data_IF_446289221669
#
_entry.id   IF_446289221669
#
_cell.length_a   1.000
_cell.length_b   1.000
_cell.length_c   1.000
_cell.angle_alpha   90.00
_cell.angle_beta   90.00
_cell.angle_gamma   90.00
#
_symmetry.space_group_name_H-M   'P 1'
#
loop_
_entity.id
_entity.type
_entity.pdbx_description
1 polymer ?
#
# COMPACT_ATOMS: atom_id res chain seq x y z
N UNK A 1 67.33 -21.33 22.96
CA UNK A 1 66.08 -20.44 23.23
C UNK A 1 65.07 -19.77 22.92
N UNK A 2 64.51 -20.34 22.02
CA UNK A 2 63.61 -19.35 21.05
C UNK A 2 62.70 -19.51 21.35
N UNK A 3 61.53 -18.00 21.82
CA UNK A 3 60.25 -17.59 22.39
C UNK A 3 59.56 -17.53 20.64
N UNK A 4 58.57 -18.22 20.92
CA UNK A 4 57.83 -17.75 19.83
C UNK A 4 57.02 -17.03 20.41
N UNK A 5 56.56 -15.99 20.03
CA UNK A 5 54.99 -15.09 20.46
C UNK A 5 53.87 -15.46 19.32
N UNK A 6 53.01 -15.92 19.92
CA UNK A 6 51.49 -16.33 19.34
C UNK A 6 50.94 -15.16 19.25
N UNK A 7 50.64 -14.60 18.22
CA UNK A 7 49.78 -13.08 17.71
C UNK A 7 48.58 -13.66 17.95
N UNK A 8 47.22 -13.26 18.99
CA UNK A 8 46.27 -13.87 18.75
C UNK A 8 45.27 -12.56 18.06
N UNK A 9 44.66 -13.54 16.95
CA UNK A 9 44.21 -11.70 16.37
C UNK A 9 42.61 -12.54 16.74
N UNK A 10 41.95 -11.36 17.41
CA UNK A 10 40.84 -10.98 18.05
C UNK A 10 40.12 -10.44 16.63
N UNK A 11 39.35 -10.98 15.91
CA UNK A 11 38.48 -10.46 15.20
C UNK A 11 36.93 -10.18 16.12
N UNK A 12 36.51 -9.11 16.08
CA UNK A 12 35.83 -7.85 16.42
C UNK A 12 34.51 -8.42 15.49
N UNK A 13 34.27 -9.29 15.12
CA UNK A 13 32.88 -8.99 14.59
C UNK A 13 31.46 -8.70 15.01
N UNK A 14 31.56 -7.05 14.60
CA UNK A 14 31.09 -6.32 14.61
C UNK A 14 29.27 -6.75 14.00
N UNK A 15 28.18 -7.82 14.77
CA UNK A 15 27.15 -7.16 14.61
C UNK A 15 26.48 -6.16 14.02
N UNK A 16 26.16 -5.72 13.10
CA UNK A 16 25.21 -4.66 12.73
C UNK A 16 23.96 -5.15 13.27
N UNK A 17 23.78 -4.69 14.29
CA UNK A 17 22.06 -4.62 14.92
C UNK A 17 21.58 -3.60 13.72
N UNK A 18 20.61 -4.72 13.06
CA UNK A 18 19.62 -4.08 11.80
C UNK A 18 18.96 -3.03 12.54
N UNK A 19 18.44 -1.68 12.78
CA UNK A 19 18.30 -0.85 13.39
C UNK A 19 16.51 -1.25 13.44
N UNK A 20 15.92 -1.89 13.80
CA UNK A 20 14.54 -2.12 14.38
C UNK A 20 13.45 -0.91 14.58
N UNK A 21 12.56 -0.46 13.83
CA UNK A 21 11.54 0.81 13.70
C UNK A 21 10.32 0.06 14.40
N UNK A 22 9.72 0.76 14.84
CA UNK A 22 8.30 0.64 15.48
C UNK A 22 7.50 1.10 14.79
N UNK A 23 6.04 0.48 14.51
CA UNK A 23 5.21 1.43 13.99
C UNK A 23 4.76 2.59 14.61
N UNK A 24 4.36 3.98 13.99
CA UNK A 24 4.32 5.33 14.63
C UNK A 24 3.12 4.87 16.05
N UNK A 25 2.11 4.30 15.70
CA UNK A 25 1.35 3.91 16.64
C UNK A 25 2.00 3.45 18.11
N UNK A 26 1.85 4.37 18.96
CA UNK A 26 3.05 3.35 20.19
C UNK A 26 1.67 2.22 21.09
N UNK A 27 0.58 2.38 20.56
CA UNK A 27 -1.16 1.61 20.82
C UNK A 27 -1.57 0.96 19.42
N UNK A 28 -0.39 0.76 19.09
CA UNK A 28 -0.76 -0.26 17.73
C UNK A 28 -0.99 -1.98 18.40
N UNK A 29 -2.45 -2.70 17.50
CA UNK A 29 -2.32 -4.17 18.14
C UNK A 29 -0.97 -5.00 18.52
N UNK A 30 -1.23 -6.03 18.53
CA UNK A 30 0.15 -6.86 18.54
C UNK A 30 0.11 -7.46 16.76
N UNK A 31 -0.85 -8.24 16.28
CA UNK A 31 -0.91 -8.35 15.15
C UNK A 31 0.02 -7.51 14.25
N UNK A 32 -0.53 -6.04 14.63
CA UNK A 32 0.31 -4.60 13.60
C UNK A 32 1.27 -4.58 13.96
N UNK A 33 1.99 -4.69 15.33
CA UNK A 33 3.36 -4.88 15.47
C UNK A 33 4.22 -5.71 14.91
N UNK A 34 3.55 -7.22 15.31
CA UNK A 34 4.30 -8.35 14.27
C UNK A 34 3.82 -8.10 12.51
N UNK A 35 3.09 -7.55 12.11
CA UNK A 35 2.93 -7.56 10.33
C UNK A 35 4.52 -6.45 10.25
N UNK A 36 4.28 -5.24 11.16
CA UNK A 36 5.42 -4.17 10.56
C UNK A 36 6.57 -4.60 10.81
N UNK A 37 7.35 -5.22 11.46
CA UNK A 37 8.34 -6.00 11.91
C UNK A 37 8.55 -7.11 10.83
N UNK A 38 7.58 -7.65 10.33
CA UNK A 38 7.70 -8.55 9.37
C UNK A 38 8.00 -8.33 8.40
N UNK A 39 6.99 -7.18 8.16
CA UNK A 39 7.54 -6.33 6.57
C UNK A 39 9.11 -5.55 6.64
N UNK A 40 9.16 -5.16 7.75
CA UNK A 40 10.69 -4.66 7.97
C UNK A 40 11.62 -5.37 7.94
N UNK A 41 11.57 -6.79 8.45
CA UNK A 41 12.83 -7.83 8.41
C UNK A 41 12.47 -8.66 7.15
N UNK A 42 11.69 -8.23 5.75
CA UNK A 42 11.42 -9.42 4.82
C UNK A 42 11.68 -7.90 3.77
N UNK A 43 12.23 -6.58 3.87
CA UNK A 43 12.63 -5.97 2.90
C UNK A 43 14.12 -6.65 2.69
N UNK A 44 14.57 -6.59 1.23
CA UNK A 44 15.14 -6.98 0.76
C UNK A 44 15.47 -9.04 0.50
N UNK A 45 14.29 -9.13 0.92
CA UNK A 45 14.40 -10.71 0.78
C UNK A 45 13.38 -11.17 -0.61
N UNK A 46 12.55 -10.68 -0.76
CA UNK A 46 11.46 -10.35 -2.26
C UNK A 46 10.81 -8.99 -1.67
N UNK A 47 10.13 -8.59 -2.96
CA UNK A 47 8.84 -7.55 -2.72
C UNK A 47 8.09 -8.21 -2.89
N UNK A 48 6.74 -8.11 -1.68
CA UNK A 48 5.42 -8.49 -1.55
C UNK A 48 4.63 -7.86 -3.16
N UNK A 49 4.31 -8.99 -3.82
CA UNK A 49 3.08 -8.44 -4.94
C UNK A 49 1.75 -8.20 -4.62
N UNK A 50 1.01 -6.80 -4.62
CA UNK A 50 -0.13 -6.83 -4.22
C UNK A 50 -0.93 -6.39 -6.03
N UNK A 51 -2.10 -6.46 -5.36
CA UNK A 51 -3.25 -6.08 -6.77
C UNK A 51 -4.57 -5.67 -5.93
N UNK A 52 -4.96 -4.41 -6.93
CA UNK A 52 -6.09 -4.19 -5.81
C UNK A 52 -7.19 -4.53 -6.65
N UNK A 53 -8.49 -5.01 -5.50
CA UNK A 53 -9.65 -5.89 -5.95
C UNK A 53 -9.51 -7.13 -6.47
N UNK A 54 -8.15 -7.32 -6.45
CA UNK A 54 -8.26 -9.15 -6.77
C UNK A 54 -8.64 -10.04 -6.54
N UNK A 55 -9.53 -10.61 -5.13
CA UNK A 55 -10.33 -11.19 -5.25
C UNK A 55 -12.00 -11.22 -5.38
N UNK A 56 -12.50 -10.04 -6.19
CA UNK A 56 -13.59 -9.40 -6.48
C UNK A 56 -13.97 -9.06 -7.83
N UNK A 57 -12.76 -9.31 -8.32
CA UNK A 57 -13.42 -9.40 -9.67
C UNK A 57 -12.23 -9.00 -10.76
N UNK A 58 -12.59 -10.01 -12.10
CA UNK A 58 -11.45 -9.87 -12.91
C UNK A 58 -11.49 -9.73 -14.62
N UNK A 59 -10.75 -9.90 -15.37
CA UNK A 59 -11.40 -10.46 -16.54
C UNK A 59 -12.04 -11.52 -17.20
N UNK A 60 -13.05 -10.71 -17.44
CA UNK A 60 -14.24 -11.58 -17.92
C UNK A 60 -14.98 -12.28 -16.70
N UNK A 61 -14.55 -12.02 -15.37
CA UNK A 61 -15.43 -12.61 -14.35
C UNK A 61 -15.86 -11.93 -12.84
N UNK A 62 -16.67 -11.72 -12.27
CA UNK A 62 -16.83 -10.89 -11.20
C UNK A 62 -17.26 -11.85 -10.13
N UNK A 63 -17.06 -11.80 -8.92
CA UNK A 63 -17.69 -12.26 -7.50
C UNK A 63 -17.51 -13.93 -7.24
N UNK A 64 -16.82 -14.38 -8.17
CA UNK A 64 -16.46 -15.90 -8.23
C UNK A 64 -15.94 -15.98 -7.09
N UNK A 65 -15.88 -17.70 -6.43
CA UNK A 65 -15.72 -17.64 -5.04
C UNK A 65 -14.26 -17.99 -5.63
N UNK A 66 -12.73 -17.85 -4.73
CA UNK A 66 -11.46 -18.47 -4.69
C UNK A 66 -10.91 -17.95 -5.91
N UNK A 67 -11.44 -17.32 -6.71
CA UNK A 67 -10.91 -16.70 -7.87
C UNK A 67 -10.24 -15.37 -8.16
N UNK A 68 -8.79 -15.11 -9.30
CA UNK A 68 -8.21 -14.57 -9.01
C UNK A 68 -7.50 -14.39 -10.37
N UNK A 69 -6.87 -13.01 -11.42
CA UNK A 69 -6.37 -13.40 -12.69
C UNK A 69 -5.16 -13.82 -12.09
N UNK A 70 -4.49 -13.34 -10.99
CA UNK A 70 -3.06 -13.57 -10.72
C UNK A 70 -2.83 -15.07 -10.62
N UNK A 71 -3.92 -15.32 -9.70
CA UNK A 71 -4.02 -17.32 -9.02
C UNK A 71 -4.41 -18.39 -10.50
N UNK A 72 -5.24 -17.69 -11.51
CA UNK A 72 -5.51 -18.21 -12.61
C UNK A 72 -4.19 -18.21 -13.80
N UNK A 73 -3.49 -17.58 -13.48
CA UNK A 73 -2.18 -17.27 -14.09
C UNK A 73 -0.55 -18.47 -13.31
N UNK A 74 -0.42 -18.00 -12.10
CA UNK A 74 0.55 -18.49 -11.85
C UNK A 74 0.21 -19.53 -10.84
N UNK A 75 -1.22 -19.81 -10.46
CA UNK A 75 -1.33 -21.24 -9.60
C UNK A 75 -1.26 -20.12 -7.93
N UNK A 76 -1.04 -19.03 -7.35
CA UNK A 76 -0.70 -18.47 -6.31
C UNK A 76 -1.55 -17.23 -6.18
N UNK A 77 -1.58 -16.68 -5.37
CA UNK A 77 -2.49 -15.38 -4.94
C UNK A 77 -1.45 -14.45 -4.95
N UNK A 78 -2.00 -13.14 -5.15
CA UNK A 78 -1.04 -12.20 -4.43
C UNK A 78 -0.54 -11.85 -3.13
N UNK A 79 0.78 -11.06 -2.23
CA UNK A 79 0.92 -11.43 -0.86
C UNK A 79 0.02 -10.43 -0.32
N UNK A 80 -0.60 -8.93 -1.21
CA UNK A 80 -1.17 -7.80 -0.63
C UNK A 80 -2.14 -8.01 -1.12
N UNK A 81 -3.62 -7.31 -0.73
CA UNK A 81 -4.47 -7.14 -1.28
C UNK A 81 -5.22 -5.53 -1.34
N UNK A 82 -5.21 -4.72 -2.38
CA UNK A 82 -6.06 -3.43 -2.12
C UNK A 82 -6.98 -3.18 -2.78
N UNK A 83 -8.02 -2.47 -2.00
CA UNK A 83 -9.42 -2.15 -1.51
C UNK A 83 -9.24 -0.52 -1.57
N UNK A 84 -10.46 -0.38 -1.84
CA UNK A 84 -11.60 1.15 -1.59
C UNK A 84 -12.60 1.08 -0.61
N UNK A 85 -12.17 2.28 0.23
CA UNK A 85 -13.74 2.79 0.96
C UNK A 85 -14.17 3.80 0.73
N UNK A 86 -14.22 4.08 -0.64
CA UNK A 86 -15.31 5.32 -1.41
C UNK A 86 -16.89 4.64 -1.35
N UNK A 87 -17.66 5.49 -1.76
CA UNK A 87 -18.97 5.61 -1.27
C UNK A 87 -19.49 5.01 0.34
N UNK A 88 -18.40 5.01 1.30
CA UNK A 88 -19.18 4.77 2.73
C UNK A 88 -19.33 5.89 3.44
N UNK A 89 -18.94 6.95 3.11
CA UNK A 89 -19.62 8.51 3.23
C UNK A 89 -20.78 8.31 2.74
N UNK A 90 -21.44 8.11 1.96
CA UNK A 90 -22.56 8.16 1.53
C UNK A 90 -23.73 6.96 1.65
N UNK A 91 -22.74 5.85 2.68
CA UNK A 91 -24.13 4.79 3.52
C UNK A 91 -24.49 3.77 2.07
N UNK A 92 -23.48 3.97 1.34
CA UNK A 92 -23.74 3.05 -0.24
C UNK A 92 -23.39 1.88 0.35
N UNK A 93 -24.41 0.94 -0.36
CA UNK A 93 -23.82 -0.53 -0.19
C UNK A 93 -23.07 -1.54 -0.84
N UNK A 94 -22.52 -0.55 -1.95
CA UNK A 94 -21.02 -0.74 -2.95
C UNK A 94 -20.01 -0.08 -2.45
N UNK A 95 -18.68 -0.12 -2.74
CA UNK A 95 -17.88 0.61 -3.06
C UNK A 95 -17.60 1.44 -4.39
N UNK A 96 -16.62 2.08 -5.09
CA UNK A 96 -16.53 2.36 -5.99
C UNK A 96 -16.43 1.62 -7.17
N UNK A 97 -16.15 0.85 -6.95
CA UNK A 97 -15.75 -0.22 -8.09
C UNK A 97 -16.63 -1.49 -8.39
N UNK A 98 -18.06 -1.00 -7.35
CA UNK A 98 -19.55 -2.07 -7.57
C UNK A 98 -18.84 -2.76 -7.02
N UNK A 99 -18.09 -3.19 -5.50
CA UNK A 99 -17.95 -4.30 -4.76
C UNK A 99 -18.73 -4.16 -3.61
N UNK A 100 -19.82 -5.10 -2.95
CA UNK A 100 -20.95 -4.92 -2.07
C UNK A 100 -19.85 -4.76 -0.72
N UNK A 101 -19.88 -3.88 0.31
CA UNK A 101 -18.76 -3.72 1.80
C UNK A 101 -19.44 -4.81 2.08
N UNK A 102 -20.44 -5.62 2.46
CA UNK A 102 -20.59 -7.03 3.04
C UNK A 102 -19.44 -7.87 2.14
N UNK A 103 -19.62 -8.11 0.85
CA UNK A 103 -18.53 -8.77 0.40
C UNK A 103 -17.07 -8.64 0.45
N UNK A 104 -16.47 -7.21 -0.09
CA UNK A 104 -15.55 -6.53 0.58
C UNK A 104 -15.25 -7.40 1.77
N UNK A 105 -15.67 -6.83 2.85
CA UNK A 105 -14.98 -7.81 4.45
C UNK A 105 -15.30 -9.38 4.29
N UNK A 106 -15.80 -9.98 3.61
CA UNK A 106 -15.77 -11.24 3.68
C UNK A 106 -14.24 -11.50 2.73
N UNK A 107 -13.93 -10.38 1.74
CA UNK A 107 -12.72 -11.06 0.97
C UNK A 107 -11.56 -10.24 1.68
N UNK A 108 -11.60 -9.44 2.15
CA UNK A 108 -10.65 -8.93 3.58
C UNK A 108 -10.35 -10.17 4.53
N UNK A 109 -11.28 -10.42 4.83
CA UNK A 109 -11.50 -11.68 6.33
C UNK A 109 -10.47 -12.91 5.50
N UNK A 110 -11.21 -13.35 4.35
CA UNK A 110 -10.18 -14.57 3.54
C UNK A 110 -9.12 -14.15 3.15
N UNK A 111 -8.54 -12.70 2.65
CA UNK A 111 -6.94 -12.51 2.74
C UNK A 111 -6.56 -13.17 4.18
N UNK A 112 -6.84 -11.94 5.04
CA UNK A 112 -6.35 -12.56 6.34
C UNK A 112 -6.03 -13.75 6.53
N UNK A 113 -7.23 -14.50 6.80
CA UNK A 113 -7.15 -15.98 6.82
C UNK A 113 -5.82 -16.61 6.27
N UNK A 114 -5.70 -16.24 4.97
CA UNK A 114 -4.47 -16.78 3.84
C UNK A 114 -2.98 -15.89 4.95
N UNK A 115 -3.07 -15.25 5.59
CA UNK A 115 -1.81 -14.97 5.82
C UNK A 115 -1.66 -13.32 4.88
N UNK A 116 -2.07 -13.09 4.28
CA UNK A 116 -2.72 -12.18 2.82
C UNK A 116 -2.59 -10.72 3.74
N UNK A 117 -1.87 -9.73 3.10
CA UNK A 117 -1.65 -8.70 3.43
C UNK A 117 -2.56 -7.23 2.95
N UNK A 118 -3.72 -6.37 3.81
CA UNK A 118 -4.92 -5.61 3.42
C UNK A 118 -4.59 -4.33 3.11
N UNK A 119 -4.71 -3.63 2.11
CA UNK A 119 -4.10 -2.55 1.71
C UNK A 119 -5.80 -1.48 1.55
N UNK A 120 -6.07 -0.35 2.21
CA UNK A 120 -7.01 0.12 2.08
C UNK A 120 -6.95 1.77 1.43
N UNK A 121 -6.58 2.05 0.58
CA UNK A 121 -6.74 3.38 0.11
C UNK A 121 -8.86 4.09 -0.07
N UNK A 122 -8.48 5.24 -0.18
CA UNK A 122 -9.96 6.18 -0.07
C UNK A 122 -10.09 7.29 -1.13
N UNK A 123 -10.89 6.88 -2.30
CA UNK A 123 -11.58 8.15 -3.27
C UNK A 123 -12.58 9.00 -2.56
N UNK A 124 -12.55 9.02 -1.76
CA UNK A 124 -13.46 9.81 -0.79
C UNK A 124 -14.06 10.93 -1.55
N UNK A 125 -14.96 10.94 -1.78
CA UNK A 125 -16.49 12.19 -2.40
C UNK A 125 -15.78 13.25 -1.97
N UNK A 126 -15.82 14.58 -2.31
CA UNK A 126 -15.66 16.03 -1.17
C UNK A 126 -16.48 16.41 -0.69
N UNK A 127 -16.46 16.51 0.64
CA UNK A 127 -17.45 16.61 1.76
C UNK A 127 -17.72 17.91 1.81
N UNK A 128 -16.73 18.74 1.39
CA UNK A 128 -17.48 20.23 1.14
C UNK A 128 -18.63 20.34 0.06
N UNK A 129 -18.57 19.38 -0.97
CA UNK A 129 -19.75 20.21 -1.81
C UNK A 129 -20.66 18.88 -2.36
N UNK A 130 -19.81 17.40 -1.68
CA UNK A 130 -20.69 16.07 -2.66
C UNK A 130 -20.11 15.90 -3.57
N UNK A 131 -19.32 16.63 -4.56
CA UNK A 131 -18.66 15.59 -6.16
C UNK A 131 -17.78 14.97 -5.46
N UNK A 132 -17.63 14.31 -6.37
CA UNK A 132 -16.33 13.32 -6.77
C UNK A 132 -14.62 13.35 -6.53
N UNK A 133 -13.91 12.54 -6.47
CA UNK A 133 -12.71 12.90 -5.79
C UNK A 133 -12.29 13.63 -6.58
N UNK A 134 -12.35 13.61 -7.51
CA UNK A 134 -11.86 14.43 -8.67
C UNK A 134 -12.36 16.20 -8.67
N UNK A 135 -13.02 15.99 -8.10
CA UNK A 135 -13.37 17.86 -7.83
C UNK A 135 -12.56 18.90 -7.58
N UNK A 136 -12.09 19.43 -8.38
CA UNK A 136 -10.75 20.47 -7.97
C UNK A 136 -10.97 22.07 -7.67
N UNK A 137 -12.49 21.81 -7.79
CA UNK A 137 -13.06 23.33 -7.82
C UNK A 137 -12.61 24.60 -6.98
N UNK A 138 -12.56 23.63 -5.35
CA UNK A 138 -12.80 24.42 -4.49
C UNK A 138 -11.35 24.16 -3.80
N UNK A 139 -10.97 25.02 -2.92
CA UNK A 139 -10.29 24.74 -1.62
C UNK A 139 -10.81 23.85 -0.38
N UNK A 140 -10.68 22.60 -1.20
CA UNK A 140 -12.05 22.06 -0.10
C UNK A 140 -11.19 21.68 1.55
N UNK A 141 -9.70 21.78 1.48
CA UNK A 141 -8.76 20.58 2.32
C UNK A 141 -9.59 21.66 3.82
N UNK A 142 -8.71 23.18 3.71
CA UNK A 142 -9.14 24.29 4.56
C UNK A 142 -10.53 24.15 5.10
N UNK A 143 -11.10 23.94 4.50
CA UNK A 143 -13.06 24.00 4.89
C UNK A 143 -13.17 22.66 5.89
N UNK A 144 -12.26 21.22 6.01
CA UNK A 144 -11.93 20.56 6.33
C UNK A 144 -11.71 20.04 8.16
N UNK A 145 -10.34 20.91 7.86
CA UNK A 145 -10.18 21.33 9.55
C UNK A 145 -10.50 21.47 10.37
N UNK A 146 -10.13 21.06 11.71
CA UNK A 146 -10.85 22.07 12.91
C UNK A 146 -10.99 23.67 12.48
N UNK A 147 -12.51 24.13 12.30
CA UNK A 147 -12.80 25.51 12.44
C UNK A 147 -13.31 25.72 11.11
N UNK A 148 -13.09 25.12 9.87
CA UNK A 148 -14.12 24.55 9.05
C UNK A 148 -14.95 24.45 8.85
N UNK A 149 -15.45 25.35 7.87
CA UNK A 149 -17.60 25.18 7.41
C UNK A 149 -17.88 23.63 7.62
N UNK A 150 -16.88 23.16 6.87
CA UNK A 150 -17.49 21.59 6.54
C UNK A 150 -16.77 20.29 7.48
N UNK A 151 -15.96 20.69 8.55
CA UNK A 151 -15.55 20.10 9.32
C UNK A 151 -16.14 18.67 9.96
N UNK A 152 -17.15 18.87 10.28
CA UNK A 152 -18.14 18.28 10.72
C UNK A 152 -18.79 17.31 10.05
N UNK A 153 -19.22 17.61 8.71
CA UNK A 153 -18.95 16.80 7.56
C UNK A 153 -18.09 15.62 6.90
N UNK A 154 -17.18 16.19 7.02
CA UNK A 154 -15.59 15.45 6.94
C UNK A 154 -15.97 14.39 8.46
N UNK A 155 -15.86 14.81 9.37
CA UNK A 155 -16.31 13.86 10.78
C UNK A 155 -16.82 12.85 10.85
N UNK A 156 -17.87 13.08 10.14
CA UNK A 156 -19.24 12.28 9.69
C UNK A 156 -18.69 10.84 9.09
N UNK A 157 -18.07 11.25 7.68
CA UNK A 157 -17.39 10.63 6.95
C UNK A 157 -16.07 9.87 7.77
N UNK A 158 -15.08 10.10 8.51
CA UNK A 158 -14.44 9.35 9.37
C UNK A 158 -15.45 8.48 10.23
N UNK A 159 -16.35 9.10 10.27
CA UNK A 159 -17.09 7.96 11.52
C UNK A 159 -17.39 6.35 10.89
N UNK A 160 -18.12 6.78 9.56
CA UNK A 160 -18.57 5.73 8.80
C UNK A 160 -17.87 4.76 8.29
N UNK A 161 -16.39 5.47 7.68
CA UNK A 161 -15.14 4.57 7.83
C UNK A 161 -14.45 3.74 9.07
N UNK A 162 -14.62 4.94 10.24
CA UNK A 162 -13.94 3.64 11.23
C UNK A 162 -15.11 2.73 11.76
N UNK A 163 -16.32 3.22 11.44
CA UNK A 163 -17.15 2.09 11.77
C UNK A 163 -17.12 0.50 10.93
N UNK A 164 -16.74 0.96 9.77
CA UNK A 164 -16.39 -0.26 8.55
C UNK A 164 -14.92 -0.59 9.31
N UNK A 165 -14.10 -0.64 9.64
CA UNK A 165 -12.85 -0.61 9.41
C UNK A 165 -12.73 -1.39 10.78
N UNK A 166 -13.21 -1.00 11.89
CA UNK A 166 -13.70 -1.67 13.02
C UNK A 166 -14.46 -3.11 13.08
N UNK A 167 -14.98 -3.28 12.16
CA UNK A 167 -15.82 -4.69 11.25
C UNK A 167 -15.07 -5.44 11.13
N UNK A 168 -13.70 -5.07 10.44
CA UNK A 168 -12.69 -5.99 9.80
C UNK A 168 -11.79 -6.78 11.35
N UNK A 169 -12.62 -8.08 11.53
CA UNK A 169 -12.21 -9.08 12.33
C UNK A 169 -11.46 -10.61 11.96
N UNK A 170 -10.34 -10.65 12.08
CA UNK A 170 -9.83 -12.02 11.89
C UNK A 170 -10.87 -13.43 12.76
N UNK A 171 -10.50 -14.51 12.71
CA UNK A 171 -11.11 -15.94 13.31
C UNK A 171 -10.77 -15.58 14.35
N UNK A 172 -10.53 -15.27 15.14
CA UNK A 172 -9.95 -15.15 16.65
C UNK A 172 -10.66 -13.73 17.75
N UNK A 173 -11.12 -13.03 16.46
CA UNK A 173 -12.03 -11.40 16.66
C UNK A 173 -11.37 -10.39 16.93
N UNK A 174 -9.71 -10.69 16.60
CA UNK A 174 -8.67 -9.74 16.76
C UNK A 174 -9.06 -8.67 15.74
N UNK A 175 -8.63 -7.34 15.63
CA UNK A 175 -8.51 -6.47 14.68
C UNK A 175 -7.54 -6.85 13.58
N UNK A 176 -8.15 -6.78 12.16
CA UNK A 176 -6.91 -7.34 10.98
C UNK A 176 -6.32 -6.22 10.76
N UNK A 177 -5.01 -6.06 10.68
CA UNK A 177 -3.84 -5.01 10.55
C UNK A 177 -4.31 -4.82 8.83
N UNK A 178 -4.28 -3.31 8.62
CA UNK A 178 -4.44 -2.85 7.44
C UNK A 178 -3.39 -1.66 7.29
N UNK A 179 -2.84 -2.01 6.07
CA UNK A 179 -2.22 -0.59 5.25
C UNK A 179 -2.85 0.46 4.88
N UNK A 180 -3.13 1.52 5.99
CA UNK A 180 -3.86 2.72 5.36
C UNK A 180 -3.27 3.78 4.69
N UNK A 181 -3.63 4.23 3.29
CA UNK A 181 -3.18 5.38 2.65
C UNK A 181 -4.26 6.00 2.23
N UNK A 182 -4.53 7.22 3.33
CA UNK A 182 -5.29 8.05 2.38
C UNK A 182 -4.88 9.24 1.40
N UNK A 183 -5.72 9.80 1.56
CA UNK A 183 -5.20 11.26 0.01
C UNK A 183 -3.75 11.18 -0.61
N UNK A 184 -3.70 9.71 -1.26
CA UNK A 184 -2.76 9.69 -1.86
C UNK A 184 -2.54 10.12 -3.39
N UNK A 185 -1.80 10.14 -3.86
CA UNK A 185 -1.42 11.10 -4.72
C UNK A 185 -1.35 12.65 -4.86
N UNK A 186 -0.98 12.86 -3.75
CA UNK A 186 -1.34 14.38 -3.54
C UNK A 186 -0.27 15.19 -3.53
N UNK A 187 0.54 15.21 -4.82
CA UNK A 187 1.42 15.80 -5.21
C UNK A 187 0.81 16.24 -6.74
N UNK A 188 -0.56 15.16 -6.92
CA UNK A 188 -1.22 15.44 -8.57
C UNK A 188 -2.12 17.21 -8.25
N UNK A 189 -2.38 16.50 -9.10
CA UNK A 189 -3.41 18.23 -9.72
C UNK A 189 -4.75 17.81 -10.00
N UNK A 190 -5.23 16.21 -9.68
CA UNK A 190 -6.81 15.58 -9.97
C UNK A 190 -7.71 15.02 -8.93
N UNK A 191 -7.09 15.36 -7.65
CA UNK A 191 -8.33 14.85 -6.62
C UNK A 191 -8.32 16.35 -5.64
N UNK A 192 -9.28 16.86 -5.26
CA UNK A 192 -9.45 17.77 -4.03
C UNK A 192 -8.60 17.61 -2.95
N UNK A 193 -7.86 16.92 -2.48
CA UNK A 193 -6.75 17.32 -1.66
C UNK A 193 -5.43 17.30 -2.12
N UNK A 194 -5.03 17.44 -3.48
CA UNK A 194 -3.96 17.92 -3.84
C UNK A 194 -3.19 18.77 -3.74
N UNK A 195 -2.27 19.33 -4.26
CA UNK A 195 -1.02 20.36 -4.10
C UNK A 195 -1.74 21.76 -5.38
N UNK A 196 -2.65 21.59 -5.83
CA UNK A 196 -3.47 22.74 -6.67
C UNK A 196 -4.56 23.47 -6.00
N UNK A 197 -5.19 22.11 -4.69
CA UNK A 197 -6.65 23.04 -4.03
C UNK A 197 -6.42 22.90 -2.94
N UNK A 198 -4.55 22.81 -2.33
CA UNK A 198 -4.86 22.99 -0.90
C UNK A 198 -3.17 23.63 -0.87
N UNK A 199 -2.89 24.37 0.49
CA UNK A 199 -1.34 24.79 0.78
C UNK A 199 -0.55 23.18 1.28
N UNK A 200 0.02 23.26 1.52
CA UNK A 200 1.15 22.12 2.64
C UNK A 200 0.42 22.45 3.86
N UNK A 201 0.64 23.46 4.05
CA UNK A 201 0.06 23.75 5.94
C UNK A 201 -1.21 23.11 6.12
N UNK A 202 -2.46 23.12 5.44
CA UNK A 202 -3.31 23.00 5.41
C UNK A 202 -3.42 21.27 4.99
N UNK A 203 -2.84 20.91 4.31
CA UNK A 203 -3.22 19.46 3.56
C UNK A 203 -2.39 18.27 5.22
N UNK A 204 -0.90 19.26 5.67
CA UNK A 204 -0.46 18.47 6.90
C UNK A 204 -1.69 18.52 8.03
N UNK A 205 -1.92 19.38 8.35
CA UNK A 205 -2.99 19.74 9.10
C UNK A 205 -4.39 19.00 9.21
N UNK A 206 -5.04 18.69 7.96
CA UNK A 206 -5.83 17.70 7.66
C UNK A 206 -5.30 16.55 8.31
N UNK A 207 -4.30 15.87 7.59
CA UNK A 207 -3.68 14.56 7.52
C UNK A 207 -3.66 14.50 9.25
N UNK A 208 -2.76 15.17 9.90
CA UNK A 208 -2.35 14.53 11.21
C UNK A 208 -4.03 14.73 12.30
N UNK A 209 -5.10 15.52 12.26
CA UNK A 209 -6.59 15.60 12.59
C UNK A 209 -6.92 14.40 11.91
N UNK A 210 -6.61 13.72 10.62
CA UNK A 210 -7.43 12.58 10.14
C UNK A 210 -6.64 11.47 11.34
N UNK A 211 -5.78 11.23 11.28
CA UNK A 211 -4.54 10.03 11.73
C UNK A 211 -4.90 10.29 13.22
N UNK A 212 -5.25 11.05 13.79
CA UNK A 212 -5.26 11.40 15.46
C UNK A 212 -6.92 11.35 15.66
N UNK A 213 -7.84 11.34 14.67
CA UNK A 213 -9.28 11.16 14.72
C UNK A 213 -9.42 9.87 15.17
N UNK A 214 -8.83 9.02 13.76
CA UNK A 214 -9.13 7.45 13.73
C UNK A 214 -8.46 6.81 15.18
N UNK A 215 -7.30 7.42 15.01
CA UNK A 215 -6.28 6.73 16.36
C UNK A 215 -7.04 6.75 17.60
N UNK A 216 -6.74 7.94 17.89
CA UNK A 216 -6.99 8.89 19.46
C UNK A 216 -8.55 8.55 19.96
N UNK A 217 -9.47 8.98 18.86
CA UNK A 217 -10.86 9.48 19.04
C UNK A 217 -12.02 7.69 18.84
N UNK A 218 -11.42 7.35 17.55
CA UNK A 218 -11.98 6.31 17.38
C UNK A 218 -11.55 4.79 17.43
N UNK A 219 -10.34 5.09 18.31
CA UNK A 219 -9.14 3.58 18.89
C UNK A 219 -8.85 2.44 17.55
N UNK A 220 -8.76 2.89 16.50
CA UNK A 220 -8.14 2.25 15.15
C UNK A 220 -6.81 1.82 15.57
N UNK A 221 -6.72 1.18 16.37
CA UNK A 221 -5.46 0.66 16.40
C UNK A 221 -3.88 -0.49 15.81
N UNK A 222 -5.25 -0.68 14.78
CA UNK A 222 -4.74 -1.65 14.07
C UNK A 222 -4.31 -1.15 11.92
N UNK A 223 -4.39 0.23 12.13
CA UNK A 223 -3.88 0.83 10.70
C UNK A 223 -2.38 0.68 10.81
N UNK A 224 -2.17 0.94 9.93
CA UNK A 224 -0.47 0.86 9.69
C UNK A 224 -0.12 2.16 8.57
N UNK A 225 -0.07 3.35 9.04
CA UNK A 225 -0.09 4.69 7.98
C UNK A 225 0.51 4.26 6.77
N UNK A 226 0.13 4.80 5.33
CA UNK A 226 1.02 5.05 4.30
C UNK A 226 0.76 5.90 3.88
N UNK A 227 1.95 7.02 3.70
CA UNK A 227 2.19 8.18 3.13
C UNK A 227 2.80 8.08 1.71
N UNK A 228 1.84 8.51 0.29
CA UNK A 228 1.98 8.16 -1.11
C UNK A 228 1.60 9.51 -1.93
N UNK A 229 2.54 9.87 -2.47
CA UNK A 229 2.97 10.46 -3.22
C UNK A 229 2.69 10.25 -5.03
N UNK A 230 2.10 11.47 -5.74
CA UNK A 230 2.55 10.90 -7.65
C UNK A 230 3.52 10.73 -7.79
N UNK A 231 3.66 12.04 -8.59
CA UNK A 231 5.32 12.17 -9.02
C UNK A 231 6.32 13.15 -8.14
N UNK A 232 7.28 13.03 -7.94
CA UNK A 232 8.28 13.84 -7.16
C UNK A 232 10.03 13.38 -8.14
N UNK A 233 10.51 14.69 -8.30
CA UNK A 233 11.99 14.50 -8.20
C UNK A 233 13.42 14.58 -7.51
N UNK A 234 12.77 14.86 -6.23
CA UNK A 234 13.48 15.47 -5.16
C UNK A 234 13.32 15.27 -3.70
N UNK A 235 14.00 14.57 -2.75
CA UNK A 235 13.52 14.66 -1.29
C UNK A 235 12.87 15.91 -1.25
N UNK A 236 12.73 17.39 -1.44
CA UNK A 236 12.17 18.57 -0.89
C UNK A 236 10.67 18.50 -1.52
N UNK A 237 10.84 17.81 -2.69
CA UNK A 237 9.17 17.84 -3.34
C UNK A 237 8.60 16.90 -2.92
N UNK A 238 9.20 15.33 -2.35
CA UNK A 238 8.59 14.68 -1.52
C UNK A 238 8.08 14.51 0.01
N UNK A 239 8.81 15.45 0.85
CA UNK A 239 8.52 16.08 1.74
C UNK A 239 8.08 17.07 2.03
N UNK A 240 7.43 18.52 0.83
CA UNK A 240 7.00 19.20 1.25
C UNK A 240 5.39 18.94 1.85
N UNK A 241 4.94 17.74 1.45
CA UNK A 241 3.59 17.69 2.57
C UNK A 241 3.58 17.07 3.40
N UNK A 242 4.59 16.19 4.03
CA UNK A 242 5.09 15.25 4.58
C UNK A 242 4.19 15.65 6.07
N UNK A 243 3.57 14.63 6.58
CA UNK A 243 2.72 15.73 8.13
C UNK A 243 3.39 15.06 9.07
N UNK A 244 4.67 14.50 9.23
CA UNK A 244 5.77 14.47 10.64
C UNK A 244 5.89 12.93 10.58
N UNK A 245 7.02 12.49 11.06
CA UNK A 245 7.28 10.87 11.59
C UNK A 245 5.78 10.16 12.56
N UNK A 246 5.55 10.89 13.22
CA UNK A 246 4.59 10.40 14.13
C UNK A 246 3.31 9.79 13.64
N UNK A 247 2.81 10.15 12.24
CA UNK A 247 2.29 10.16 12.15
C UNK A 247 2.29 8.90 10.07
N UNK A 248 3.10 8.74 10.04
CA UNK A 248 3.89 7.91 8.85
C UNK A 248 4.18 6.17 9.64
N UNK A 249 4.12 4.79 9.16
CA UNK A 249 4.46 3.86 8.76
C UNK A 249 5.29 3.83 7.70
N UNK A 250 4.50 3.91 6.26
CA UNK A 250 5.53 4.10 4.95
C UNK A 250 5.48 4.92 4.51
N UNK A 251 6.66 5.08 3.42
CA UNK A 251 6.52 6.01 2.23
C UNK A 251 5.80 5.18 1.14
N UNK A 252 5.36 5.91 0.23
CA UNK A 252 5.76 5.18 -1.21
C UNK A 252 5.17 6.67 -2.60
N UNK A 253 5.02 6.10 -3.43
CA UNK A 253 4.19 6.88 -4.66
C UNK A 253 4.03 5.98 -5.54
N UNK A 254 3.04 6.03 -6.50
CA UNK A 254 2.34 6.15 -7.58
C UNK A 254 2.96 6.29 -9.03
N UNK A 255 3.34 5.34 -9.77
CA UNK A 255 4.24 5.33 -10.91
C UNK A 255 3.76 4.67 -11.74
N UNK A 256 2.90 4.95 -12.97
CA UNK A 256 2.24 4.20 -14.07
C UNK A 256 3.41 4.34 -15.46
N UNK A 257 3.00 3.09 -16.60
CA UNK A 257 3.89 3.60 -17.58
C UNK A 257 2.79 3.57 -18.41
N UNK A 258 2.27 5.39 -18.52
CA UNK A 258 1.41 5.82 -19.33
C UNK A 258 2.32 6.06 -21.01
N UNK A 259 3.73 6.57 -21.09
CA UNK A 259 4.01 7.22 -22.47
C UNK A 259 5.03 5.99 -23.32
N UNK A 260 6.62 5.46 -22.18
CA UNK A 260 7.11 4.90 -22.75
C UNK A 260 7.89 4.29 -21.82
N UNK A 261 8.32 2.71 -21.87
CA UNK A 261 8.57 2.08 -20.68
C UNK A 261 10.34 2.53 -20.62
N UNK A 262 11.20 3.18 -21.49
CA UNK A 262 12.05 3.83 -21.20
C UNK A 262 12.06 5.13 -20.04
N UNK A 263 10.70 5.94 -20.31
CA UNK A 263 10.92 6.75 -18.77
C UNK A 263 10.16 6.24 -18.13
N UNK A 264 9.30 5.49 -18.06
CA UNK A 264 8.55 4.51 -16.97
C UNK A 264 10.56 4.17 -16.00
N UNK A 265 11.03 3.21 -16.58
CA UNK A 265 12.58 3.32 -16.38
C UNK A 265 13.11 3.69 -15.57
N UNK A 266 13.17 4.97 -16.10
CA UNK A 266 14.26 6.21 -15.71
C UNK A 266 13.44 6.83 -14.34
N UNK A 267 11.98 7.16 -14.55
CA UNK A 267 11.23 7.67 -13.45
C UNK A 267 10.98 6.48 -12.05
N UNK A 268 11.32 5.39 -12.55
CA UNK A 268 10.95 4.49 -11.64
C UNK A 268 11.96 3.95 -10.49
N UNK A 269 13.01 4.13 -11.54
CA UNK A 269 14.79 4.55 -11.16
C UNK A 269 15.17 5.50 -10.11
N UNK A 270 14.71 7.17 -10.37
CA UNK A 270 15.17 7.78 -9.79
C UNK A 270 14.10 8.02 -8.45
N UNK A 271 13.04 7.56 -8.49
CA UNK A 271 12.34 7.90 -7.53
C UNK A 271 12.48 6.88 -6.63
N UNK A 272 12.60 5.70 -6.45
CA UNK A 272 12.92 4.69 -5.99
C UNK A 272 14.16 4.93 -5.19
N UNK A 273 15.00 5.45 -5.94
CA UNK A 273 16.65 5.66 -5.08
C UNK A 273 16.33 6.84 -4.44
N UNK A 274 15.61 7.78 -4.59
CA UNK A 274 15.55 8.92 -3.69
C UNK A 274 14.83 8.30 -2.44
N UNK A 275 13.61 7.17 -2.10
CA UNK A 275 12.63 6.94 -1.70
C UNK A 275 13.33 6.12 -0.58
N UNK A 276 14.47 5.19 -1.06
CA UNK A 276 15.65 4.75 -0.33
C UNK A 276 16.27 5.24 0.84
N UNK A 277 16.36 6.41 0.40
CA UNK A 277 17.26 7.25 1.27
C UNK A 277 16.43 7.83 2.29
N UNK A 278 15.65 8.98 1.59
CA UNK A 278 14.52 9.31 2.17
C UNK A 278 13.53 8.26 3.47
N UNK A 279 13.59 7.18 3.36
CA UNK A 279 13.09 5.94 4.05
C UNK A 279 13.78 5.34 5.61
N UNK A 280 15.20 5.54 5.00
CA UNK A 280 16.25 4.88 6.28
C UNK A 280 16.83 6.66 7.03
N UNK A 281 16.52 7.81 6.81
CA UNK A 281 16.45 9.07 7.39
C UNK A 281 15.46 8.97 8.01
N UNK A 282 14.23 8.82 7.74
CA UNK A 282 13.13 8.86 8.39
C UNK A 282 12.37 8.05 9.32
N UNK A 283 13.02 6.88 9.17
CA UNK A 283 13.01 5.62 9.87
C UNK A 283 11.70 5.19 9.52
N UNK A 284 11.39 4.84 8.24
CA UNK A 284 9.78 4.34 7.68
C UNK A 284 10.50 3.17 6.54
N UNK A 285 9.44 1.92 6.20
CA UNK A 285 9.59 1.01 5.30
C UNK A 285 8.94 1.80 4.19
N UNK A 286 10.12 1.36 2.66
CA UNK A 286 9.48 2.03 1.01
C UNK A 286 8.74 1.08 0.35
N UNK A 287 7.11 1.73 0.00
CA UNK A 287 6.49 0.95 -0.82
C UNK A 287 6.46 1.62 -2.35
N UNK A 288 6.11 0.75 -3.45
CA UNK A 288 5.49 1.49 -4.90
C UNK A 288 4.38 1.55 -4.55
N UNK A 289 3.44 2.12 -3.77
CA UNK A 289 2.13 2.06 -3.39
C UNK A 289 1.20 1.46 -4.62
N UNK A 290 1.31 2.15 -6.08
CA UNK A 290 0.89 1.75 -7.08
C UNK A 290 1.89 1.47 -8.30
N UNK A 291 1.49 0.78 -9.36
CA UNK A 291 2.48 0.40 -10.56
C UNK A 291 1.61 0.01 -11.35
N UNK A 292 1.76 -0.17 -12.45
CA UNK A 292 1.41 -0.92 -13.90
C UNK A 292 2.02 -0.30 -15.10
N UNK A 293 1.64 -1.40 -16.24
CA UNK A 293 1.05 -0.56 -17.72
C UNK A 293 -0.62 -1.06 -17.62
N UNK A 294 -1.27 -0.07 -18.43
CA UNK A 294 -2.68 -0.49 -18.69
C UNK A 294 -2.43 -1.40 -19.98
N UNK A 295 -3.11 -2.84 -19.73
CA UNK A 295 -3.53 -3.71 -20.81
C UNK A 295 -2.56 -4.63 -21.22
N UNK A 296 -1.18 -3.89 -20.15
CA UNK A 296 0.15 -4.76 -20.59
C UNK A 296 0.58 -5.00 -22.07
N UNK A 297 0.94 -4.22 -23.31
CA UNK A 297 0.97 -4.46 -24.31
C UNK A 297 2.16 -4.91 -24.69
N UNK A 298 3.29 -5.21 -23.85
CA UNK A 298 4.49 -5.43 -24.30
C UNK A 298 4.93 -7.11 -23.58
N UNK A 299 4.77 -8.00 -24.01
CA UNK A 299 5.06 -9.05 -23.90
C UNK A 299 5.88 -9.47 -22.97
N UNK A 300 6.79 -9.20 -22.64
CA UNK A 300 8.04 -9.13 -21.32
C UNK A 300 8.35 -7.97 -20.28
N UNK A 301 7.41 -7.51 -20.13
CA UNK A 301 7.23 -6.41 -19.69
C UNK A 301 7.55 -6.43 -18.03
N UNK A 302 7.31 -7.62 -17.22
CA UNK A 302 7.57 -8.01 -16.35
C UNK A 302 8.82 -8.63 -15.86
N UNK A 303 9.96 -9.02 -16.45
CA UNK A 303 11.06 -9.54 -16.93
C UNK A 303 12.06 -8.69 -17.07
N UNK A 304 11.64 -7.91 -18.10
CA UNK A 304 12.46 -6.80 -19.28
C UNK A 304 12.58 -5.91 -18.30
N UNK A 305 11.28 -4.89 -17.82
CA UNK A 305 11.02 -3.62 -18.02
C UNK A 305 10.92 -3.43 -15.92
N UNK A 306 9.66 -3.99 -15.35
CA UNK A 306 9.66 -3.82 -13.73
C UNK A 306 10.75 -4.84 -12.92
N UNK A 307 10.82 -5.79 -13.29
CA UNK A 307 11.92 -6.73 -12.32
C UNK A 307 13.41 -6.18 -12.12
N UNK A 308 14.09 -6.43 -13.41
CA UNK A 308 15.11 -5.73 -12.85
C UNK A 308 15.58 -3.79 -12.46
N UNK A 309 14.82 -3.37 -12.50
CA UNK A 309 14.36 -2.02 -11.71
C UNK A 309 14.17 -2.28 -9.99
N UNK A 310 12.91 -2.82 -9.73
CA UNK A 310 12.64 -3.43 -8.37
C UNK A 310 13.45 -3.79 -7.67
N UNK A 311 14.05 -4.75 -8.34
CA UNK A 311 14.87 -5.63 -7.69
C UNK A 311 16.62 -5.01 -6.97
N UNK A 312 16.33 -3.89 -7.40
CA UNK A 312 17.43 -2.76 -6.77
C UNK A 312 17.55 -2.36 -5.41
N UNK A 313 16.08 -1.90 -5.43
CA UNK A 313 15.72 -1.23 -4.06
C UNK A 313 15.21 -1.42 -3.35
N UNK A 314 15.07 -1.10 -1.53
CA UNK A 314 14.86 -1.44 -0.20
C UNK A 314 12.84 -1.11 -0.30
N UNK A 315 12.50 -2.18 -1.34
CA UNK A 315 10.69 -1.81 -1.68
C UNK A 315 10.26 -2.98 -0.59
N UNK A 316 9.11 -3.06 0.30
CA UNK A 316 8.47 -3.71 0.81
C UNK A 316 7.28 -4.37 0.48
N UNK A 317 6.52 -3.30 -1.10
CA UNK A 317 5.62 -4.20 -1.62
C UNK A 317 5.38 -3.24 -2.73
N UNK A 318 4.69 -3.75 -4.12
CA UNK A 318 4.16 -2.78 -4.88
C UNK A 318 3.35 -3.34 -4.82
N UNK A 319 1.72 -2.34 -5.52
CA UNK A 319 0.75 -3.14 -5.85
C UNK A 319 -0.01 -2.36 -7.22
N UNK A 320 -0.58 -3.61 -7.94
CA UNK A 320 -0.71 -3.10 -9.28
C UNK A 320 -2.12 -2.73 -9.29
N UNK A 321 -2.64 -1.90 -9.98
CA UNK A 321 -4.34 -1.66 -9.87
C UNK A 321 -4.64 -2.81 -10.85
N UNK A 322 -6.37 -2.14 -10.75
CA UNK A 322 -7.42 -3.45 -11.09
C UNK A 322 -7.46 -3.84 -11.98
N UNK A 323 -8.11 -5.07 -12.31
CA UNK A 323 -8.58 -5.96 -13.58
C UNK A 323 -10.12 -5.71 -13.92
N UNK A 324 -10.18 -4.21 -14.50
CA UNK A 324 -11.84 -4.49 -14.99
C UNK A 324 -12.00 -4.70 -16.40
N UNK A 325 -11.67 -5.09 -17.20
CA UNK A 325 -11.92 -5.85 -18.55
C UNK A 325 -10.62 -5.68 -19.48
N UNK A 326 -10.46 -6.70 -20.78
CA UNK A 326 -9.86 -6.52 -21.50
C UNK A 326 -8.33 -5.28 -21.69
N UNK A 327 -9.09 -3.93 -21.68
CA UNK A 327 -8.88 -2.55 -22.25
C UNK A 327 -8.64 -2.15 -20.51
N UNK A 328 -8.61 -2.41 -19.76
CA UNK A 328 -8.43 -1.76 -18.40
C UNK A 328 -8.10 -3.15 -17.01
N UNK A 329 -6.52 -3.20 -17.50
CA UNK A 329 -6.15 -4.13 -16.50
C UNK A 329 -4.60 -4.28 -16.20
N UNK A 330 -4.02 -4.48 -15.36
CA UNK A 330 -2.56 -4.18 -14.83
C UNK A 330 -2.30 -6.01 -14.24
N UNK A 331 -2.98 -6.62 -14.22
CA UNK A 331 -1.77 -7.81 -14.19
C UNK A 331 -2.70 -8.83 -15.35
N UNK A 332 -1.38 -9.92 -15.97
CA UNK A 332 -2.18 -10.69 -16.62
C UNK A 332 -3.62 -11.81 -16.54
N UNK A 333 -4.37 -11.98 -17.17
CA UNK A 333 -5.16 -12.99 -17.26
C UNK A 333 -5.16 -14.40 -18.06
N UNK A 334 -5.92 -15.67 -17.97
CA UNK A 334 -5.10 -16.63 -18.84
C UNK A 334 -5.14 -16.23 -20.24
N UNK A 335 -4.73 -16.02 -21.24
CA UNK A 335 -4.16 -15.98 -22.41
C UNK A 335 -4.28 -14.67 -23.12
N UNK A 336 -3.53 -13.66 -21.86
CA UNK A 336 -3.13 -12.18 -22.64
C UNK A 336 -1.57 -12.45 -22.88
N UNK A 337 -0.95 -11.53 -23.63
CA UNK A 337 0.33 -11.72 -24.13
C UNK A 337 1.47 -11.86 -22.90
N UNK A 338 1.46 -10.98 -22.29
CA UNK A 338 2.59 -11.07 -21.34
C UNK A 338 2.42 -12.28 -20.03
N UNK A 339 1.17 -13.31 -20.00
CA UNK A 339 1.06 -14.19 -18.96
C UNK A 339 2.05 -14.80 -19.08
N UNK A 340 3.45 -15.32 -19.79
CA UNK A 340 3.75 -16.14 -20.11
C UNK A 340 5.04 -15.75 -18.88
N UNK A 341 5.75 -14.33 -19.18
CA UNK A 341 6.57 -13.83 -18.93
C UNK A 341 6.26 -13.35 -17.30
N UNK A 342 5.27 -13.34 -16.79
CA UNK A 342 4.33 -12.98 -15.44
C UNK A 342 4.64 -14.01 -14.39
N UNK A 343 4.66 -15.63 -15.42
CA UNK A 343 4.79 -16.50 -14.54
C UNK A 343 6.72 -16.75 -14.04
N UNK A 344 7.62 -16.19 -15.05
CA UNK A 344 9.02 -16.22 -14.53
C UNK A 344 8.90 -15.09 -14.08
N UNK A 345 8.35 -13.90 -14.01
CA UNK A 345 8.06 -12.94 -12.70
C UNK A 345 7.89 -13.74 -11.34
N UNK A 346 6.86 -14.55 -11.26
CA UNK A 346 6.20 -15.53 -9.57
C UNK A 346 7.20 -16.24 -9.44
N UNK A 347 8.21 -16.59 -10.58
CA UNK A 347 9.10 -17.85 -10.67
C UNK A 347 10.29 -16.89 -9.27
N UNK A 348 10.45 -15.38 -10.02
CA UNK A 348 12.26 -14.80 -9.40
C UNK A 348 12.02 -15.37 -7.81
N UNK A 349 12.92 -15.24 -7.56
CA UNK A 349 13.38 -15.23 -5.69
C UNK A 349 13.32 -13.58 -5.54
N UNK A 350 13.35 -12.83 -5.84
CA UNK A 350 12.82 -11.16 -5.86
C UNK A 350 11.59 -10.65 -6.02
N UNK A 351 10.65 -11.82 -6.17
CA UNK A 351 9.27 -11.54 -5.90
C UNK A 351 8.80 -12.47 -4.71
N UNK A 352 7.48 -12.19 -3.94
CA UNK A 352 7.25 -12.33 -2.77
C UNK A 352 5.19 -12.92 -3.41
N UNK A 353 4.84 -13.67 -3.56
CA UNK A 353 3.19 -13.97 -3.86
C UNK A 353 2.94 -14.89 -2.18
N UNK A 354 1.34 -15.44 -2.04
CA UNK A 354 1.11 -15.62 -0.75
C UNK A 354 2.06 -16.84 -0.45
N UNK A 355 1.93 -18.05 -1.26
CA UNK A 355 2.65 -19.08 -1.42
C UNK A 355 3.85 -19.29 -0.72
N UNK A 356 4.47 -17.79 -0.52
CA UNK A 356 6.16 -17.57 0.24
C UNK A 356 5.51 -16.49 1.41
N UNK A 357 4.81 -16.00 0.97
CA UNK A 357 4.19 -14.90 2.46
C UNK A 357 3.39 -15.77 3.80
N UNK A 358 3.02 -16.60 3.35
CA UNK A 358 2.13 -17.75 4.20
C UNK A 358 3.19 -18.29 5.20
N UNK A 359 3.92 -18.80 4.91
CA UNK A 359 4.77 -19.56 6.53
C UNK A 359 5.51 -18.96 6.87
N UNK A 360 6.24 -17.37 6.40
CA UNK A 360 6.58 -16.59 7.60
C UNK A 360 5.34 -16.19 8.44
N UNK A 361 4.16 -16.23 8.95
CA UNK A 361 3.51 -15.98 10.00
C UNK A 361 3.82 -14.59 10.72
N UNK A 362 3.83 -13.56 9.06
CA UNK A 362 3.95 -12.23 9.60
C UNK A 362 3.38 -11.74 10.20
N UNK A 363 1.78 -12.78 10.90
CA UNK A 363 1.08 -11.67 12.05
C UNK A 363 1.34 -12.78 13.27
N UNK A 364 2.87 -12.84 13.32
CA UNK A 364 3.29 -13.77 14.82
C UNK A 364 2.71 -15.69 14.92
N UNK A 365 1.62 -15.69 13.98
CA UNK A 365 1.22 -16.70 13.95
C UNK A 365 1.00 -17.53 12.44
N UNK A 366 0.82 -18.71 12.79
CA UNK A 366 0.49 -19.25 11.16
C UNK A 366 -0.79 -18.99 11.24
N UNK A 367 -1.20 -18.65 9.71
CA UNK A 367 -2.81 -19.02 9.33
C UNK A 367 -3.07 -19.79 8.45
N UNK A 368 -3.93 -20.65 9.11
CA UNK A 368 -4.53 -21.45 8.54
C UNK A 368 -5.62 -20.98 7.70
N UNK A 369 -5.34 -21.70 6.61
CA UNK A 369 -5.70 -20.75 4.94
C UNK A 369 -7.33 -21.65 5.05
N UNK A 370 -8.16 -21.86 5.84
CA UNK A 370 -9.36 -21.89 6.05
C UNK A 370 -10.32 -21.46 5.89
#
# INVERSE_FOLDING_TARGET
MKYLCSLVLILCISFAHAQTYSPCDKQATKETRWLFSSMQRLVGAGIMLGHHDDLAYGVGWKFDPNRSDIKSVTGDYPAVYGWDLAKIEHDSIHDINGIPFKLQKKLVQQAYARGGINSFCWHMDNPANGKTAWDTTMQTVKELIPGGSHHQDYVNNLDKAAKYLKSLKGPDGEPIPILYRPFHELTGNWFWWCKNTSSAEDFKALWQFTIDYLRNTKKLHNLLIVFSVADFNTEAEFMNRYPGDNYVDFIGFDNYCYQSIRDYQWNLNLRLGLLDIIAAKHHKLACLAETGYEGIPSADWWTKTLLPVISKYKTSYLLLWRNANTHHHYVPYPGQLSAGDFKQFYASPKTMFQNRLTPLAVYGKLMDGR
#
